data_IF_860693517567
#
_entry.id   IF_860693517567
#
_cell.length_a   1.000
_cell.length_b   1.000
_cell.length_c   1.000
_cell.angle_alpha   90.00
_cell.angle_beta   90.00
_cell.angle_gamma   90.00
#
_symmetry.space_group_name_H-M   'P 1'
#
loop_
_entity.id
_entity.type
_entity.pdbx_description
1 polymer ?
#
# COMPACT_ATOMS: atom_id res chain seq x y z
N UNK A 1 -38.59 -30.63 -38.57
CA UNK A 1 -37.40 -31.37 -38.15
C UNK A 1 -36.11 -30.49 -38.21
N UNK A 2 -35.81 -29.80 -39.30
CA UNK A 2 -35.30 -28.43 -39.38
C UNK A 2 -35.39 -27.37 -38.98
N UNK A 3 -36.62 -27.16 -38.48
CA UNK A 3 -36.63 -26.02 -37.19
C UNK A 3 -36.90 -26.64 -35.93
N UNK A 4 -36.75 -27.57 -35.89
CA UNK A 4 -36.47 -28.02 -34.16
C UNK A 4 -35.04 -28.53 -33.92
N UNK A 5 -34.10 -28.65 -35.03
CA UNK A 5 -32.79 -28.83 -34.68
C UNK A 5 -31.86 -27.43 -34.75
N UNK A 6 -33.11 -26.33 -35.30
CA UNK A 6 -32.42 -24.87 -34.76
C UNK A 6 -32.75 -24.05 -34.01
N UNK A 7 -33.81 -24.52 -33.23
CA UNK A 7 -34.21 -24.15 -32.30
C UNK A 7 -32.76 -24.79 -30.96
N UNK A 8 -33.24 -26.02 -31.24
CA UNK A 8 -32.24 -26.66 -30.41
C UNK A 8 -30.75 -25.74 -30.22
N UNK A 9 -30.05 -25.97 -31.66
CA UNK A 9 -28.52 -25.33 -31.52
C UNK A 9 -28.90 -23.93 -30.98
N UNK A 10 -30.10 -22.72 -31.35
CA UNK A 10 -29.84 -21.58 -30.90
C UNK A 10 -29.99 -21.49 -29.13
N UNK A 11 -30.83 -22.43 -28.59
CA UNK A 11 -31.34 -23.03 -27.34
C UNK A 11 -29.78 -22.97 -26.72
N UNK A 12 -28.81 -23.99 -27.23
CA UNK A 12 -27.88 -24.73 -26.70
C UNK A 12 -26.52 -23.40 -26.84
N UNK A 13 -26.61 -22.38 -27.67
CA UNK A 13 -25.20 -21.65 -28.00
C UNK A 13 -26.19 -20.60 -26.61
N UNK A 14 -27.71 -20.07 -26.73
CA UNK A 14 -28.09 -19.18 -25.46
C UNK A 14 -27.39 -19.45 -24.17
N UNK A 15 -27.66 -20.77 -23.64
CA UNK A 15 -27.02 -21.35 -22.56
C UNK A 15 -25.11 -21.42 -22.41
N UNK A 16 -24.67 -21.67 -23.43
CA UNK A 16 -23.35 -21.76 -23.75
C UNK A 16 -22.77 -20.28 -23.69
N UNK A 17 -23.87 -19.20 -24.67
CA UNK A 17 -23.06 -17.42 -24.30
C UNK A 17 -23.11 -17.70 -22.40
N UNK A 18 -24.49 -17.68 -22.04
CA UNK A 18 -24.86 -17.13 -20.95
C UNK A 18 -23.68 -17.73 -19.46
N UNK A 19 -23.26 -19.12 -19.42
CA UNK A 19 -22.38 -19.40 -19.05
C UNK A 19 -20.90 -18.98 -18.90
N UNK A 20 -20.81 -18.74 -20.80
CA UNK A 20 -19.51 -17.55 -20.52
C UNK A 20 -19.59 -16.96 -20.15
N UNK A 21 -20.98 -15.49 -20.01
CA UNK A 21 -20.36 -14.60 -19.87
C UNK A 21 -20.67 -14.20 -18.06
N UNK A 22 -21.15 -15.20 -17.67
CA UNK A 22 -21.19 -15.24 -16.48
C UNK A 22 -19.70 -15.89 -15.66
N UNK A 23 -18.81 -16.53 -16.36
CA UNK A 23 -17.60 -17.12 -16.38
C UNK A 23 -16.55 -15.31 -16.00
N UNK A 24 -16.96 -15.13 -17.39
CA UNK A 24 -16.46 -13.92 -17.27
C UNK A 24 -16.11 -12.55 -16.48
N UNK A 25 -17.84 -12.28 -16.29
CA UNK A 25 -18.27 -11.31 -15.22
C UNK A 25 -17.48 -12.28 -13.60
N UNK A 26 -17.17 -13.15 -13.42
CA UNK A 26 -16.44 -13.91 -12.42
C UNK A 26 -15.28 -13.45 -12.14
N UNK A 27 -14.62 -13.52 -13.57
CA UNK A 27 -13.12 -13.42 -13.41
C UNK A 27 -12.86 -11.87 -13.59
N UNK A 28 -13.81 -10.61 -13.93
CA UNK A 28 -13.77 -9.66 -13.97
C UNK A 28 -14.01 -9.05 -12.52
N UNK A 29 -14.67 -9.96 -12.04
CA UNK A 29 -15.08 -9.33 -10.64
C UNK A 29 -13.66 -9.68 -9.65
N UNK A 30 -13.00 -10.87 -10.04
CA UNK A 30 -11.85 -11.35 -9.15
C UNK A 30 -10.45 -11.02 -9.45
N UNK A 31 -10.28 -10.24 -10.85
CA UNK A 31 -9.49 -9.10 -11.10
C UNK A 31 -9.37 -7.93 -10.08
N UNK A 32 -10.40 -7.31 -10.20
CA UNK A 32 -11.13 -6.45 -9.73
C UNK A 32 -10.49 -5.98 -8.17
N UNK A 33 -11.07 -7.27 -7.70
CA UNK A 33 -10.55 -7.92 -5.82
C UNK A 33 -9.12 -7.84 -5.42
N UNK A 34 -8.50 -8.28 -6.73
CA UNK A 34 -6.82 -8.57 -6.54
C UNK A 34 -6.58 -7.16 -6.85
N UNK A 35 -6.59 -6.49 -7.68
CA UNK A 35 -6.59 -5.37 -8.37
C UNK A 35 -6.35 -3.87 -6.89
N UNK A 36 -7.69 -4.18 -6.35
CA UNK A 36 -8.14 -3.31 -5.20
C UNK A 36 -7.00 -3.86 -3.67
N UNK A 37 -6.64 -5.17 -3.60
CA UNK A 37 -6.31 -5.38 -2.20
C UNK A 37 -4.91 -5.33 -2.83
N UNK A 38 -4.15 -5.18 -4.48
CA UNK A 38 -2.95 -4.56 -4.16
C UNK A 38 -2.56 -3.49 -3.94
N UNK A 39 -3.33 -2.54 -4.52
CA UNK A 39 -3.43 -0.68 -4.53
C UNK A 39 -3.28 -0.99 -2.85
N UNK A 40 -3.96 -1.28 -1.94
CA UNK A 40 -4.28 -0.97 -0.49
C UNK A 40 -2.85 -1.72 0.06
N UNK A 41 -2.45 -2.35 -0.28
CA UNK A 41 -1.23 -3.14 0.00
C UNK A 41 0.15 -2.17 -0.34
N UNK A 42 0.11 -1.37 -1.32
CA UNK A 42 0.80 -0.41 -2.02
C UNK A 42 1.41 0.83 -1.21
N UNK A 43 -0.43 1.25 -1.42
CA UNK A 43 -0.47 2.44 -0.30
C UNK A 43 0.12 2.72 1.33
N UNK A 44 -0.13 1.05 1.65
CA UNK A 44 0.55 0.94 3.11
C UNK A 44 1.68 0.62 2.73
N UNK A 45 2.28 -0.29 1.95
CA UNK A 45 3.74 -0.05 2.48
C UNK A 45 4.08 1.30 2.36
N UNK A 46 3.97 1.71 1.45
CA UNK A 46 4.17 3.51 1.32
C UNK A 46 3.81 4.17 2.22
N UNK A 47 3.12 4.09 3.37
CA UNK A 47 2.90 4.89 4.20
C UNK A 47 3.35 4.55 5.32
N UNK A 48 4.03 3.39 5.16
CA UNK A 48 4.69 2.99 6.18
C UNK A 48 6.49 3.31 5.83
N UNK A 49 6.80 3.19 5.22
CA UNK A 49 8.27 3.74 4.22
C UNK A 49 8.19 5.34 5.04
N UNK A 50 7.26 6.39 4.25
CA UNK A 50 7.32 7.69 4.61
C UNK A 50 6.95 7.62 6.42
N UNK A 51 6.41 7.17 7.09
CA UNK A 51 6.58 7.03 8.32
C UNK A 51 7.69 6.90 9.14
N UNK A 52 8.35 5.91 8.84
CA UNK A 52 9.95 5.49 8.99
C UNK A 52 10.53 6.63 8.79
N UNK A 53 10.57 6.71 7.48
CA UNK A 53 11.20 7.80 6.86
C UNK A 53 11.46 9.55 8.20
N UNK A 54 10.10 9.43 8.42
CA UNK A 54 10.06 11.13 8.97
C UNK A 54 10.48 10.49 10.54
N UNK A 55 10.08 9.44 11.36
CA UNK A 55 10.42 8.88 12.61
C UNK A 55 12.38 8.87 12.31
N UNK A 56 12.59 8.61 11.68
CA UNK A 56 14.17 8.43 11.59
C UNK A 56 14.60 9.88 11.47
N UNK A 57 14.19 10.86 10.70
CA UNK A 57 14.25 12.09 10.36
C UNK A 57 13.89 12.94 11.85
N UNK A 58 13.03 12.69 12.44
CA UNK A 58 12.38 13.17 14.12
C UNK A 58 13.65 12.78 14.80
N UNK A 59 13.70 11.68 14.94
CA UNK A 59 15.07 11.13 15.82
C UNK A 59 16.74 11.62 15.56
N UNK A 60 16.79 11.81 14.14
CA UNK A 60 18.11 12.77 13.93
C UNK A 60 18.27 13.67 14.41
N UNK A 61 17.54 15.00 14.23
CA UNK A 61 17.22 16.04 14.67
C UNK A 61 17.34 15.94 16.01
N UNK A 62 16.57 15.30 16.81
CA UNK A 62 16.26 15.44 18.26
C UNK A 62 17.76 15.10 19.07
N UNK A 63 18.24 14.00 18.37
CA UNK A 63 19.09 13.51 18.68
C UNK A 63 20.94 14.95 18.95
N UNK A 64 20.86 15.41 17.51
CA UNK A 64 21.85 16.80 17.18
C UNK A 64 21.61 17.70 18.25
N UNK A 65 20.27 17.74 18.32
CA UNK A 65 19.72 18.83 19.43
C UNK A 65 20.46 18.16 20.84
N UNK A 66 20.01 17.36 21.46
CA UNK A 66 20.35 17.26 22.81
C UNK A 66 21.90 16.42 22.96
N UNK A 67 22.99 16.25 21.39
CA UNK A 67 23.89 16.61 21.58
C UNK A 67 24.67 17.34 21.78
N UNK A 68 24.26 19.16 20.85
CA UNK A 68 24.40 20.31 21.05
C UNK A 68 24.11 20.60 22.25
N UNK A 69 23.20 20.86 22.80
CA UNK A 69 22.89 20.95 24.25
C UNK A 69 23.79 20.38 25.58
N UNK A 70 24.05 19.03 25.21
CA UNK A 70 24.87 18.32 26.05
C UNK A 70 26.77 19.07 25.95
N UNK A 71 27.17 19.48 25.06
CA UNK A 71 28.23 20.43 24.27
C UNK A 71 27.95 21.56 25.10
N UNK A 72 26.88 22.08 25.06
CA UNK A 72 27.03 23.56 25.29
C UNK A 72 27.12 23.83 27.37
N UNK A 73 25.75 22.51 27.61
CA UNK A 73 26.08 22.44 29.03
C UNK A 73 27.49 22.25 29.71
N UNK A 74 28.48 21.66 29.55
CA UNK A 74 29.33 21.19 29.36
C UNK A 74 30.90 22.25 28.96
N UNK A 75 30.34 22.97 28.32
CA UNK A 75 31.36 24.03 27.65
C UNK A 75 30.57 25.29 29.20
N UNK A 76 29.54 25.37 29.72
CA UNK A 76 29.07 26.39 30.77
C UNK A 76 29.52 25.87 32.28
N UNK A 77 30.11 24.60 32.04
CA UNK A 77 30.33 23.52 33.61
C UNK A 77 31.71 23.50 33.34
N UNK A 78 32.80 24.16 32.66
CA UNK A 78 33.99 24.06 32.68
C UNK A 78 34.49 25.79 32.70
N UNK A 79 33.51 26.89 32.04
CA UNK A 79 34.05 27.74 32.13
C UNK A 79 34.33 28.15 33.72
N UNK A 80 33.46 28.27 34.85
CA UNK A 80 34.36 28.31 35.70
C UNK A 80 35.54 28.17 36.54
N UNK A 81 35.60 27.11 35.94
CA UNK A 81 37.16 26.06 36.44
C UNK A 81 38.36 26.59 35.54
N UNK A 82 38.16 27.26 34.64
CA UNK A 82 38.88 28.32 33.90
C UNK A 82 39.20 29.96 34.27
N UNK A 83 38.30 30.05 35.20
CA UNK A 83 38.53 31.59 36.04
C UNK A 83 38.97 31.65 36.96
N UNK A 84 38.81 30.64 37.81
CA UNK A 84 39.52 29.99 38.66
C UNK A 84 40.84 29.49 39.12
#
# INVERSE_FOLDING_TARGET
HAEDEAKRITTEAEVALAETLKRHEALAQDRIEQSQARAIEEVRAEAIEVALAATARILRENLDEQKSDALIDAAVQELPSKFQ
#
